data_IF_592984411057
#
_entry.id   IF_592984411057
#
_cell.length_a   1.000
_cell.length_b   1.000
_cell.length_c   1.000
_cell.angle_alpha   90.00
_cell.angle_beta   90.00
_cell.angle_gamma   90.00
#
_symmetry.space_group_name_H-M   'P 1'
#
loop_
_entity.id
_entity.type
_entity.pdbx_description
1 polymer ?
#
# COMPACT_ATOMS: atom_id res chain seq x y z
N UNK A 1 0.05 -13.83 -9.77
CA UNK A 1 0.59 -12.61 -9.11
C UNK A 1 0.27 -12.66 -7.40
N UNK A 2 1.28 -11.70 -6.77
CA UNK A 2 1.08 -11.63 -5.45
C UNK A 2 1.41 -10.03 -5.31
N UNK A 3 0.11 -10.30 -4.16
CA UNK A 3 0.15 -8.52 -3.52
C UNK A 3 1.49 -8.60 -2.56
N UNK A 4 2.02 -7.29 -2.87
CA UNK A 4 3.33 -6.74 -1.78
C UNK A 4 2.72 -5.49 -1.23
N UNK A 5 3.23 -5.38 0.15
CA UNK A 5 3.99 -4.31 0.43
C UNK A 5 3.70 -3.01 -0.90
N UNK A 6 3.29 -1.92 -0.71
CA UNK A 6 4.40 -0.04 -1.28
C UNK A 6 4.78 -0.02 -0.39
N UNK A 7 3.70 0.64 1.01
CA UNK A 7 4.51 1.80 1.88
C UNK A 7 3.32 1.79 3.12
N UNK A 8 4.25 2.85 3.89
CA UNK A 8 2.95 3.44 5.05
C UNK A 8 3.21 4.80 4.89
N UNK A 9 2.12 5.21 4.58
CA UNK A 9 2.07 6.67 4.50
C UNK A 9 1.59 7.57 5.25
N UNK A 10 2.10 8.44 6.07
CA UNK A 10 1.51 9.47 7.28
C UNK A 10 0.74 10.73 6.64
N UNK A 11 -0.73 10.56 6.39
CA UNK A 11 -1.50 11.65 5.93
C UNK A 11 -1.93 12.93 6.79
N UNK A 12 -2.15 13.85 6.71
CA UNK A 12 -2.89 15.40 7.24
C UNK A 12 -3.54 15.37 6.72
N UNK A 13 -4.94 14.80 7.51
CA UNK A 13 -6.31 14.83 7.52
C UNK A 13 -6.63 16.00 6.94
N UNK A 14 -6.68 16.86 7.28
CA UNK A 14 -7.16 18.09 7.66
C UNK A 14 -6.47 19.08 6.26
N UNK A 15 -5.86 18.80 5.62
CA UNK A 15 -4.78 19.34 4.86
C UNK A 15 -4.84 18.64 3.39
N UNK A 16 -5.70 17.33 3.10
CA UNK A 16 -5.30 16.44 2.42
C UNK A 16 -4.11 16.09 1.97
N UNK A 17 -2.73 16.39 2.60
CA UNK A 17 -1.57 16.01 1.82
C UNK A 17 -0.75 15.14 3.10
N UNK A 18 0.35 14.70 1.94
CA UNK A 18 1.19 13.49 2.56
C UNK A 18 2.44 13.98 2.90
N UNK A 19 3.12 13.99 4.20
CA UNK A 19 4.38 14.44 4.51
C UNK A 19 5.49 13.61 3.85
N UNK A 20 6.29 14.42 3.10
CA UNK A 20 7.34 14.00 2.64
C UNK A 20 8.56 14.18 3.11
N UNK A 21 9.86 13.23 3.27
CA UNK A 21 10.95 13.40 3.18
C UNK A 21 11.28 14.47 4.84
N UNK A 22 10.79 14.43 5.98
CA UNK A 22 10.49 15.12 6.94
C UNK A 22 11.80 14.99 7.30
N UNK A 23 12.98 14.37 7.01
CA UNK A 23 14.04 14.38 7.96
C UNK A 23 15.24 13.69 7.66
N UNK A 24 16.17 14.41 6.32
CA UNK A 24 17.15 14.30 5.44
C UNK A 24 18.64 13.68 6.24
N UNK A 25 18.01 13.98 8.08
CA UNK A 25 19.47 13.55 8.74
C UNK A 25 19.35 11.62 8.89
N UNK A 26 17.96 11.43 8.70
CA UNK A 26 17.91 9.91 8.74
C UNK A 26 17.87 9.20 7.38
N UNK A 27 18.99 9.21 6.91
CA UNK A 27 19.56 7.93 5.92
C UNK A 27 18.88 7.01 6.23
N UNK A 28 18.63 6.18 5.07
CA UNK A 28 18.32 4.89 5.18
C UNK A 28 20.15 4.27 5.63
N UNK A 29 19.59 3.05 6.57
CA UNK A 29 20.52 2.83 6.95
C UNK A 29 20.54 0.67 6.92
N UNK A 30 20.78 -0.05 5.71
CA UNK A 30 20.75 -1.22 5.78
C UNK A 30 20.66 -2.17 6.83
N UNK A 31 22.26 -2.00 7.76
CA UNK A 31 22.50 -2.69 8.90
C UNK A 31 20.71 -2.64 10.21
N UNK A 32 20.19 -1.38 9.98
CA UNK A 32 19.29 -1.21 10.99
C UNK A 32 18.19 -2.20 10.77
N UNK A 33 18.08 -3.16 9.64
CA UNK A 33 16.89 -3.98 8.91
C UNK A 33 17.29 -4.67 8.70
N UNK A 34 18.54 -5.54 8.79
CA UNK A 34 19.08 -6.93 7.92
C UNK A 34 18.60 -7.99 9.19
N UNK A 35 18.10 -7.88 10.18
CA UNK A 35 17.10 -8.92 10.63
C UNK A 35 15.91 -9.09 10.50
N UNK A 36 15.26 -8.27 8.99
CA UNK A 36 13.87 -8.51 9.17
C UNK A 36 14.27 -8.69 7.31
N UNK A 37 15.25 -8.47 6.51
CA UNK A 37 15.46 -8.20 5.39
C UNK A 37 14.83 -9.45 5.15
N UNK A 38 15.19 -10.57 5.17
CA UNK A 38 14.65 -11.93 4.25
C UNK A 38 13.06 -11.95 4.43
N UNK A 39 12.01 -10.96 5.39
CA UNK A 39 11.04 -11.08 5.37
C UNK A 39 10.45 -9.98 4.35
N UNK A 40 11.17 -8.63 4.42
CA UNK A 40 10.93 -7.62 3.54
C UNK A 40 11.15 -7.95 1.99
N UNK A 41 11.72 -9.32 1.91
CA UNK A 41 12.35 -9.47 0.27
C UNK A 41 10.95 -10.19 0.31
N UNK A 42 10.60 -11.01 1.01
CA UNK A 42 8.46 -12.16 0.75
C UNK A 42 7.55 -10.83 0.51
N UNK A 43 7.70 -9.80 1.42
CA UNK A 43 6.49 -9.54 1.72
C UNK A 43 6.34 -7.47 0.92
N UNK A 44 7.24 -6.96 0.75
CA UNK A 44 8.04 -5.85 0.56
C UNK A 44 9.10 -5.63 -0.52
N UNK A 45 8.73 -6.58 -1.58
CA UNK A 45 10.37 -6.50 -2.07
C UNK A 45 10.09 -5.48 -3.15
N UNK A 46 11.35 -4.80 -3.61
CA UNK A 46 11.61 -4.06 -4.53
C UNK A 46 11.16 -4.17 -6.35
N UNK A 47 10.19 -3.50 -6.76
CA UNK A 47 9.04 -3.24 -7.89
C UNK A 47 9.49 -2.60 -8.85
N UNK A 48 10.51 -1.60 -8.62
CA UNK A 48 11.06 -0.55 -9.61
C UNK A 48 12.24 -2.11 -10.07
N UNK A 49 12.30 -2.46 -11.59
CA UNK A 49 13.19 -3.22 -12.49
C UNK A 49 14.39 -2.13 -12.23
N UNK A 50 16.00 -2.92 -12.44
CA UNK A 50 16.52 -1.84 -13.12
C UNK A 50 17.43 -1.33 -11.65
N UNK A 51 16.49 -0.49 -10.44
CA UNK A 51 17.16 -0.30 -9.60
C UNK A 51 17.74 -1.02 -7.94
N UNK A 52 18.99 -0.36 -7.41
CA UNK A 52 19.37 -0.89 -6.23
C UNK A 52 19.07 -1.94 -5.31
N UNK A 53 19.31 -3.27 -4.48
CA UNK A 53 18.75 -4.04 -3.96
C UNK A 53 17.87 -3.31 -3.17
N UNK A 54 18.50 -2.16 -2.64
CA UNK A 54 17.89 -1.43 -1.14
C UNK A 54 16.95 -0.03 -1.70
N UNK A 55 16.84 0.25 -3.19
CA UNK A 55 16.11 1.30 -3.52
C UNK A 55 14.57 1.52 -3.12
N UNK A 56 14.09 0.69 -3.05
CA UNK A 56 12.54 1.16 -2.74
C UNK A 56 12.39 1.06 -1.46
N UNK A 57 13.09 0.23 -0.38
CA UNK A 57 12.96 0.48 1.20
C UNK A 57 13.80 2.01 1.77
N UNK A 58 14.88 2.15 0.46
CA UNK A 58 15.30 3.38 0.93
C UNK A 58 14.45 4.53 0.47
N UNK A 59 13.93 4.67 -0.70
CA UNK A 59 12.91 5.58 -1.15
C UNK A 59 11.51 6.03 0.18
N UNK A 60 10.83 4.20 0.30
CA UNK A 60 9.92 3.97 1.08
C UNK A 60 10.30 5.17 2.84
N UNK A 61 11.11 4.59 3.15
CA UNK A 61 12.01 5.23 4.09
C UNK A 61 12.22 6.42 4.50
N UNK A 62 12.99 7.38 3.41
CA UNK A 62 12.96 8.39 3.55
C UNK A 62 12.50 9.70 2.83
N UNK A 63 11.53 8.94 2.18
CA UNK A 63 10.08 10.10 1.85
C UNK A 63 8.94 9.98 2.49
N UNK A 64 8.77 8.52 3.07
CA UNK A 64 7.39 8.30 3.94
C UNK A 64 7.66 7.94 5.45
N UNK A 65 8.73 7.25 5.60
CA UNK A 65 8.84 6.69 6.47
C UNK A 65 10.16 7.67 7.89
N UNK A 66 9.92 8.76 7.54
CA UNK A 66 10.43 9.80 8.30
C UNK A 66 9.79 10.61 8.96
N UNK A 67 8.41 10.73 8.16
CA UNK A 67 7.48 11.11 8.64
C UNK A 67 6.94 10.64 9.66
N UNK A 68 6.88 9.55 9.84
CA UNK A 68 5.71 8.68 10.68
C UNK A 68 6.83 8.84 12.19
N UNK A 69 7.83 8.68 12.57
CA UNK A 69 8.62 9.05 13.54
C UNK A 69 8.14 9.59 14.80
N UNK A 70 7.42 10.30 14.73
CA UNK A 70 6.39 11.11 15.74
C UNK A 70 5.55 10.07 16.27
N UNK A 71 5.11 9.12 16.30
CA UNK A 71 4.66 8.03 16.91
C UNK A 71 5.18 6.40 17.03
N UNK A 72 5.43 6.25 18.54
CA UNK A 72 6.30 5.42 18.72
C UNK A 72 6.81 4.35 18.49
N UNK A 73 5.46 3.49 17.23
CA UNK A 73 5.29 2.42 17.08
C UNK A 73 6.52 2.49 15.72
N UNK A 74 6.70 3.45 15.50
CA UNK A 74 7.23 4.34 14.15
C UNK A 74 8.47 4.52 13.78
N UNK A 75 9.07 4.89 15.51
CA UNK A 75 10.59 5.75 15.87
C UNK A 75 11.61 5.48 15.35
N UNK A 76 11.65 4.52 14.68
CA UNK A 76 13.09 3.69 13.83
C UNK A 76 12.71 3.10 12.84
N UNK A 77 13.93 3.38 12.00
CA UNK A 77 13.46 2.74 10.54
C UNK A 77 12.92 0.55 11.05
N UNK A 78 14.16 0.00 11.45
CA UNK A 78 13.67 -1.03 12.19
C UNK A 78 12.11 -1.21 12.43
N UNK A 79 11.39 -0.60 13.34
CA UNK A 79 9.89 -0.33 13.77
C UNK A 79 9.01 0.06 12.65
N UNK A 80 9.20 0.93 11.90
CA UNK A 80 8.83 1.31 10.51
C UNK A 80 8.49 0.10 9.04
N UNK A 81 9.06 -0.47 8.91
CA UNK A 81 9.71 -1.76 8.40
C UNK A 81 8.79 -3.22 8.92
N UNK A 82 9.37 -3.31 10.20
CA UNK A 82 8.89 -4.32 11.17
C UNK A 82 7.23 -4.10 11.38
N UNK A 83 6.93 -3.00 10.88
CA UNK A 83 5.35 -2.69 11.07
C UNK A 83 4.42 -3.20 9.56
N UNK A 84 4.99 -2.92 8.73
CA UNK A 84 4.75 -3.31 7.61
C UNK A 84 4.60 -4.99 7.20
N UNK A 85 5.16 -5.36 7.97
CA UNK A 85 5.74 -6.96 8.17
C UNK A 85 4.34 -7.28 8.73
N UNK A 86 4.30 -6.85 10.24
CA UNK A 86 3.08 -7.24 11.05
C UNK A 86 1.80 -6.88 10.42
N UNK A 87 1.90 -6.12 9.64
CA UNK A 87 0.25 -6.08 8.82
C UNK A 87 -0.29 -6.86 7.80
N UNK A 88 1.19 -7.45 7.12
CA UNK A 88 0.75 -8.44 6.18
C UNK A 88 0.61 -9.84 6.94
N UNK A 89 0.60 -10.12 7.97
CA UNK A 89 0.45 -11.11 8.81
C UNK A 89 -1.12 -11.04 9.45
N UNK A 90 -1.26 -9.76 9.70
CA UNK A 90 -2.85 -9.14 10.69
C UNK A 90 -3.57 -9.37 10.12
N UNK A 91 -3.43 -8.68 8.80
CA UNK A 91 -4.58 -8.03 7.68
C UNK A 91 -5.13 -9.38 6.77
N UNK A 92 -6.14 -9.45 6.10
CA UNK A 92 -6.50 -10.56 5.35
C UNK A 92 -5.92 -10.04 4.19
N UNK A 93 -5.30 -11.36 3.81
CA UNK A 93 -4.15 -10.91 2.35
C UNK A 93 -5.12 -10.76 1.17
N UNK A 94 -4.67 -9.93 0.64
CA UNK A 94 -6.17 -8.95 -0.72
C UNK A 94 -6.00 -9.99 -1.73
N UNK A 95 -5.40 -10.87 -1.91
CA UNK A 95 -5.86 -12.03 -3.20
C UNK A 95 -6.59 -12.79 -2.61
N UNK A 96 -6.77 -13.07 -1.35
CA UNK A 96 -7.67 -14.21 -0.46
C UNK A 96 -8.97 -13.61 -0.37
N UNK A 97 -8.89 -12.21 -0.30
CA UNK A 97 -10.08 -11.29 -0.32
C UNK A 97 -10.98 -10.91 -1.73
N UNK A 98 -9.99 -10.47 -2.53
CA UNK A 98 -10.51 -10.60 -3.98
C UNK A 98 -11.27 -11.50 -4.60
N UNK A 99 -10.39 -12.54 -4.28
CA UNK A 99 -10.69 -14.20 -4.83
C UNK A 99 -12.05 -14.89 -3.78
N UNK A 100 -12.46 -14.15 -2.59
CA UNK A 100 -13.77 -14.90 -1.87
C UNK A 100 -14.43 -14.06 -2.09
N UNK A 101 -14.58 -12.96 -3.29
CA UNK A 101 -15.65 -12.21 -4.10
C UNK A 101 -16.18 -12.64 -5.63
N UNK A 102 -14.90 -13.83 -5.41
CA UNK A 102 -15.00 -13.45 -7.11
C UNK A 102 -14.26 -12.72 -8.24
N UNK A 103 -13.49 -12.07 -7.73
CA UNK A 103 -12.73 -10.89 -8.37
C UNK A 103 -11.35 -12.00 -8.45
N UNK A 104 -10.95 -12.15 -9.49
CA UNK A 104 -9.89 -13.02 -10.07
C UNK A 104 -8.97 -11.75 -11.56
N UNK A 105 -7.43 -11.92 -11.13
CA UNK A 105 -6.95 -10.70 -12.35
C UNK A 105 -7.37 -11.37 -13.75
N UNK A 106 -7.95 -10.83 -14.58
CA UNK A 106 -8.36 -10.70 -15.89
C UNK A 106 -7.81 -9.69 -16.72
N UNK A 107 -7.65 -9.34 -17.89
CA UNK A 107 -6.80 -8.59 -18.79
C UNK A 107 -7.86 -8.15 -19.49
N UNK A 108 -9.30 -8.65 -19.13
CA UNK A 108 -10.23 -8.21 -20.27
C UNK A 108 -11.87 -7.74 -19.70
N UNK A 109 -11.76 -8.48 -18.59
CA UNK A 109 -12.50 -7.79 -17.53
C UNK A 109 -12.66 -7.09 -16.70
N UNK A 110 -13.83 -5.71 -16.95
CA UNK A 110 -13.55 -4.53 -16.46
C UNK A 110 -14.31 -5.13 -14.65
N UNK A 111 -13.80 -4.27 -13.67
CA UNK A 111 -14.67 -4.08 -12.63
C UNK A 111 -14.91 -3.14 -12.22
N UNK A 112 -15.82 -2.24 -10.89
CA UNK A 112 -15.86 -1.15 -10.34
C UNK A 112 -15.29 -1.25 -9.43
N UNK A 113 -14.78 0.09 -9.17
CA UNK A 113 -14.36 0.55 -7.56
C UNK A 113 -14.96 -0.18 -6.25
N UNK A 114 -16.34 0.11 -6.59
CA UNK A 114 -17.04 -0.33 -5.31
C UNK A 114 -17.30 -1.81 -5.23
N UNK A 115 -16.96 -2.51 -6.62
CA UNK A 115 -16.95 -4.16 -6.33
C UNK A 115 -16.01 -4.33 -5.72
N UNK A 116 -14.12 -3.76 -5.96
CA UNK A 116 -13.26 -3.79 -5.00
C UNK A 116 -13.24 -3.47 -3.23
N UNK A 117 -13.80 -2.49 -3.69
CA UNK A 117 -14.14 -1.98 -2.04
C UNK A 117 -15.40 -2.81 -1.11
N UNK A 118 -15.99 -3.32 -1.76
CA UNK A 118 -16.73 -3.96 -0.88
C UNK A 118 -16.66 -5.73 -0.75
N UNK A 119 -15.51 -6.08 -1.19
CA UNK A 119 -14.68 -7.40 -1.18
C UNK A 119 -13.79 -7.26 -0.05
N UNK A 120 -13.19 -5.84 0.39
CA UNK A 120 -12.56 -5.62 1.04
C UNK A 120 -12.84 -5.39 2.48
N UNK A 121 -13.73 -4.64 2.45
CA UNK A 121 -15.16 -4.09 3.52
C UNK A 121 -15.84 -5.19 4.19
N UNK A 122 -16.41 -6.48 3.31
CA UNK A 122 -17.06 -7.34 3.70
C UNK A 122 -15.54 -8.06 4.54
N UNK A 123 -14.39 -8.21 4.89
CA UNK A 123 -13.48 -8.80 5.65
C UNK A 123 -12.99 -7.40 6.33
N UNK A 124 -12.75 -6.66 6.54
CA UNK A 124 -11.90 -5.54 7.34
C UNK A 124 -13.21 -4.76 8.09
N UNK A 125 -14.33 -4.86 7.68
CA UNK A 125 -15.48 -4.05 7.91
C UNK A 125 -15.08 -2.20 7.96
N UNK A 126 -14.22 -1.93 6.97
CA UNK A 126 -13.55 -0.73 6.72
C UNK A 126 -13.82 -0.14 5.30
N UNK A 127 -14.01 1.13 4.82
CA UNK A 127 -13.72 1.14 3.78
C UNK A 127 -12.21 1.19 3.40
N UNK A 128 -11.65 0.67 2.32
CA UNK A 128 -10.34 1.01 1.74
C UNK A 128 -9.98 2.21 0.30
N UNK A 129 -9.54 2.50 0.15
CA UNK A 129 -9.10 3.26 -0.96
C UNK A 129 -8.50 2.31 -2.30
N UNK A 130 -9.51 2.58 -3.25
CA UNK A 130 -8.36 2.05 -4.70
C UNK A 130 -8.13 2.93 -5.45
N UNK A 131 -6.55 2.64 -5.31
CA UNK A 131 -6.32 3.25 -6.46
C UNK A 131 -5.21 2.93 -7.72
N UNK A 132 -5.75 3.52 -8.81
CA UNK A 132 -5.68 3.31 -10.27
C UNK A 132 -4.68 3.78 -10.90
N UNK A 133 -4.13 3.16 -12.03
CA UNK A 133 -3.59 3.58 -13.02
C UNK A 133 -3.67 3.73 -14.78
N UNK A 134 -3.59 4.78 -15.18
CA UNK A 134 -4.18 5.01 -16.35
C UNK A 134 -3.14 4.60 -17.09
N UNK A 135 -3.18 3.62 -18.24
CA UNK A 135 -2.03 3.36 -19.59
C UNK A 135 -3.03 3.61 -20.52
N UNK A 136 -2.50 3.65 -21.85
CA UNK A 136 -2.50 4.05 -22.52
C UNK A 136 -4.52 3.99 -23.09
N UNK A 137 -5.03 5.25 -22.15
CA UNK A 137 -6.55 5.18 -22.13
C UNK A 137 -7.01 4.12 -21.44
N UNK A 138 -6.89 2.83 -20.93
CA UNK A 138 -7.13 1.99 -19.82
C UNK A 138 -6.99 1.90 -18.14
N UNK A 139 -7.62 1.67 -17.82
CA UNK A 139 -7.32 2.23 -15.92
C UNK A 139 -7.19 0.55 -15.65
N UNK A 140 -6.44 0.80 -14.53
CA UNK A 140 -5.67 -0.85 -14.01
C UNK A 140 -5.54 -0.40 -12.99
N UNK A 141 -5.99 -1.49 -12.26
CA UNK A 141 -6.00 -1.39 -10.72
C UNK A 141 -4.66 -1.40 -10.11
N UNK A 142 -3.89 -0.45 -9.22
CA UNK A 142 -3.01 -0.43 -8.96
C UNK A 142 -2.66 -1.15 -7.51
N UNK A 143 -3.37 0.06 -6.62
CA UNK A 143 -3.29 -0.31 -5.18
C UNK A 143 -4.29 -0.56 -4.44
N UNK A 144 -4.46 -1.03 -3.39
CA UNK A 144 -5.44 -1.41 -2.28
C UNK A 144 -4.90 -0.19 -1.29
N UNK A 145 -5.70 0.66 -0.24
CA UNK A 145 -5.12 1.40 0.64
C UNK A 145 -5.93 0.38 1.79
N UNK A 146 -5.50 0.51 2.95
CA UNK A 146 -6.08 0.32 4.83
C UNK A 146 -5.64 1.99 4.67
N UNK A 147 -6.92 2.19 5.65
CA UNK A 147 -6.64 3.47 6.22
C UNK A 147 -6.42 3.29 7.81
N UNK A 148 -5.58 3.93 8.63
CA UNK A 148 -5.38 3.69 10.30
C UNK A 148 -5.28 5.33 10.85
N UNK A 149 -5.61 4.98 12.12
CA UNK A 149 -6.02 6.34 12.74
C UNK A 149 -4.32 6.34 13.46
N UNK A 150 -4.53 7.14 14.38
CA UNK A 150 -3.08 7.55 15.06
C UNK A 150 -2.62 6.56 16.01
N UNK A 151 -3.47 5.66 16.11
CA UNK A 151 -3.57 4.73 17.68
C UNK A 151 -3.12 3.16 16.46
N UNK A 152 -3.55 3.25 15.84
CA UNK A 152 -3.18 2.09 14.55
C UNK A 152 -4.79 1.38 14.92
N UNK A 153 -5.62 1.75 14.83
CA UNK A 153 -6.62 1.42 14.72
C UNK A 153 -6.99 1.52 13.03
N UNK A 154 -7.44 0.25 12.72
CA UNK A 154 -8.15 0.55 11.16
C UNK A 154 -9.75 1.31 10.74
N UNK A 155 -9.42 2.13 10.12
CA UNK A 155 -10.67 3.42 10.10
C UNK A 155 -10.87 3.25 8.97
N UNK A 156 -12.21 3.64 8.39
CA UNK A 156 -12.32 4.27 6.64
C UNK A 156 -11.64 5.17 6.50
N UNK A 157 -11.57 4.85 5.10
CA UNK A 157 -10.54 5.67 4.05
C UNK A 157 -11.42 6.84 3.78
N UNK A 158 -11.10 8.35 3.94
CA UNK A 158 -11.99 9.43 3.58
C UNK A 158 -12.51 9.19 2.38
N UNK A 159 -11.97 8.63 1.01
CA UNK A 159 -12.28 8.49 -0.34
C UNK A 159 -12.09 6.87 -0.44
N UNK A 160 -13.25 6.59 -1.58
CA UNK A 160 -13.46 5.01 -1.94
C UNK A 160 -12.72 4.71 -3.33
N UNK A 161 -11.85 5.58 -3.98
CA UNK A 161 -10.77 6.34 -5.13
C UNK A 161 -10.25 7.06 -5.08
N UNK A 162 -8.83 7.13 -5.67
CA UNK A 162 -7.82 8.15 -6.37
C UNK A 162 -8.43 8.91 -7.35
N UNK A 163 -7.82 9.87 -7.91
CA UNK A 163 -8.08 10.69 -9.12
C UNK A 163 -7.80 10.02 -10.41
N UNK A 164 -7.02 8.89 -10.83
CA UNK A 164 -6.70 8.84 -11.74
C UNK A 164 -7.67 7.33 -12.27
N UNK A 165 -9.06 6.83 -11.39
CA UNK A 165 -9.73 5.63 -11.28
C UNK A 165 -11.09 6.38 -12.23
N UNK A 166 -11.20 6.24 -13.52
CA UNK A 166 -11.85 6.02 -14.24
C UNK A 166 -13.36 5.50 -14.23
N UNK A 167 -14.28 5.64 -12.97
CA UNK A 167 -15.29 4.99 -12.55
C UNK A 167 -16.42 4.80 -13.42
N UNK A 168 -16.25 5.55 -14.60
CA UNK A 168 -16.96 5.54 -15.90
C UNK A 168 -17.05 4.07 -16.43
N UNK A 169 -15.40 3.83 -17.06
CA UNK A 169 -15.24 3.24 -18.00
C UNK A 169 -15.04 1.20 -17.29
N UNK A 170 -14.72 1.28 -15.90
CA UNK A 170 -14.53 0.00 -15.44
C UNK A 170 -12.87 -0.11 -15.38
N UNK A 171 -12.57 -0.57 -14.20
CA UNK A 171 -11.02 -1.05 -14.00
C UNK A 171 -10.38 -2.48 -14.35
N UNK A 172 -9.47 -2.70 -14.94
CA UNK A 172 -8.47 -4.06 -15.25
C UNK A 172 -7.93 -4.54 -14.04
N UNK A 173 -8.14 -5.44 -13.26
CA UNK A 173 -6.98 -5.96 -12.75
C UNK A 173 -6.41 -7.47 -13.21
N UNK A 174 -5.15 -6.90 -13.75
CA UNK A 174 -4.62 -7.25 -14.99
C UNK A 174 -4.19 -8.58 -14.09
N UNK A 175 -3.94 -10.01 -15.21
CA UNK A 175 -3.04 -11.20 -15.14
C UNK A 175 -2.12 -11.03 -15.17
N UNK A 176 -1.50 -10.67 -15.81
CA UNK A 176 0.53 -9.98 -15.80
C UNK A 176 0.48 -8.85 -15.69
N UNK A 177 1.42 -9.03 -14.58
CA UNK A 177 2.33 -7.25 -14.16
C UNK A 177 3.34 -7.12 -13.69
#
# INVERSE_FOLDING_TARGET
MQWSVHGIWPRVVEKNYYPEFCNNSWAFDPEQIKSIEDELEQVWPNIHKGTGRYSFWEHEWTKHGTCATGLQPFDSQFKYFSKGIEWTKKYPYIMDTLNSAGIFPDDTKKFSAEEFAAAVKARTKKDPMISCLPVDGVTYLEEIHLCFDKQLNLIDCDTVTNEHCDIADGIIYPANA
#
